data_IF_127173630783
#
_entry.id   IF_127173630783
#
_cell.length_a   1.000
_cell.length_b   1.000
_cell.length_c   1.000
_cell.angle_alpha   90.00
_cell.angle_beta   90.00
_cell.angle_gamma   90.00
#
_symmetry.space_group_name_H-M   'P 1'
#
loop_
_entity.id
_entity.type
_entity.pdbx_description
1 polymer ?
#
# COMPACT_ATOMS: atom_id res chain seq x y z
N UNK A 1 -3.24 -3.94 -13.25
CA UNK A 1 -4.07 -4.44 -12.09
C UNK A 1 -4.04 -3.89 -10.95
N UNK A 2 -5.15 -3.57 -10.59
CA UNK A 2 -4.99 -2.37 -8.99
C UNK A 2 -6.37 -3.04 -8.17
N UNK A 3 -5.51 -3.22 -6.88
CA UNK A 3 -7.05 -3.40 -5.99
C UNK A 3 -8.40 -2.73 -5.99
N UNK A 4 -8.66 -1.85 -6.35
CA UNK A 4 -9.92 -1.05 -6.14
C UNK A 4 -9.21 0.54 -6.66
N UNK A 5 -10.24 0.97 -8.24
CA UNK A 5 -10.13 2.29 -8.80
C UNK A 5 -10.91 3.38 -7.70
N UNK A 6 -11.53 3.16 -6.64
CA UNK A 6 -11.86 3.88 -5.69
C UNK A 6 -10.47 4.94 -4.96
N UNK A 7 -9.61 4.17 -5.04
CA UNK A 7 -8.38 4.95 -4.12
C UNK A 7 -7.97 5.85 -4.86
N UNK A 8 -8.00 6.96 -4.43
CA UNK A 8 -7.13 8.30 -5.12
C UNK A 8 -5.59 8.01 -5.96
N UNK A 9 -5.13 7.81 -4.82
CA UNK A 9 -3.70 7.38 -5.46
C UNK A 9 -3.51 6.17 -6.77
N UNK A 10 -4.34 5.26 -6.99
CA UNK A 10 -4.88 4.56 -8.24
C UNK A 10 -5.16 5.31 -9.09
N UNK A 11 -6.26 5.99 -9.09
CA UNK A 11 -6.77 7.07 -9.98
C UNK A 11 -5.55 7.76 -10.48
N UNK A 12 -4.74 8.11 -10.29
CA UNK A 12 -4.13 9.51 -10.24
C UNK A 12 -2.75 8.68 -11.09
N UNK A 13 -2.17 7.48 -10.81
CA UNK A 13 -1.64 6.60 -11.26
C UNK A 13 -1.86 6.19 -12.53
N UNK A 14 -3.23 5.71 -12.34
CA UNK A 14 -3.79 5.25 -13.90
C UNK A 14 -3.94 6.16 -14.60
N UNK A 15 -4.28 7.47 -14.56
CA UNK A 15 -4.17 8.28 -15.64
C UNK A 15 -2.95 9.34 -15.72
N UNK A 16 -1.66 9.24 -15.09
CA UNK A 16 -0.73 9.23 -15.51
C UNK A 16 -0.06 8.39 -16.54
N UNK A 17 -0.18 6.91 -15.89
CA UNK A 17 0.54 5.79 -16.85
C UNK A 17 -0.63 5.98 -18.02
N UNK A 18 -1.99 6.29 -18.18
CA UNK A 18 -2.43 6.19 -19.61
C UNK A 18 -2.20 7.19 -20.39
N UNK A 19 -1.76 8.27 -19.84
CA UNK A 19 -1.20 9.45 -20.72
C UNK A 19 0.52 8.99 -21.55
N UNK A 20 1.11 8.26 -20.66
CA UNK A 20 2.68 7.69 -21.12
C UNK A 20 2.18 6.80 -22.32
N UNK A 21 1.73 5.75 -22.02
CA UNK A 21 1.58 4.49 -22.79
C UNK A 21 0.72 5.00 -24.11
N UNK A 22 -0.29 5.69 -24.37
CA UNK A 22 -0.56 6.41 -25.33
C UNK A 22 0.58 7.08 -26.07
N UNK A 23 1.59 8.13 -25.57
CA UNK A 23 2.12 8.46 -26.55
C UNK A 23 2.83 7.59 -27.37
N UNK A 24 2.97 6.18 -26.43
CA UNK A 24 4.04 5.24 -27.15
C UNK A 24 2.99 4.22 -27.65
N UNK A 25 1.98 4.66 -28.61
CA UNK A 25 1.22 3.89 -29.07
C UNK A 25 0.19 2.96 -28.54
N UNK A 26 0.66 2.84 -27.27
CA UNK A 26 -0.40 1.39 -26.46
C UNK A 26 -1.58 1.47 -25.98
N UNK A 27 -2.47 0.94 -25.62
CA UNK A 27 -3.88 1.12 -24.92
C UNK A 27 -3.52 0.29 -23.69
N UNK A 28 -4.28 1.12 -22.45
CA UNK A 28 -4.69 0.65 -21.23
C UNK A 28 -5.41 -0.68 -21.03
N UNK A 29 -5.65 -1.61 -20.83
CA UNK A 29 -6.53 -2.72 -19.91
C UNK A 29 -6.51 -2.56 -18.31
N UNK A 30 -7.39 -2.33 -17.92
CA UNK A 30 -7.63 -1.74 -16.05
C UNK A 30 -8.64 -3.06 -15.47
N UNK A 31 -7.90 -4.00 -14.82
CA UNK A 31 -8.64 -4.81 -13.82
C UNK A 31 -7.75 -4.59 -12.62
N UNK A 32 -9.54 -4.94 -12.21
CA UNK A 32 -9.61 -4.88 -10.45
C UNK A 32 -9.86 -6.03 -9.68
N UNK A 33 -8.78 -6.53 -9.07
CA UNK A 33 -8.56 -7.60 -7.88
C UNK A 33 -9.17 -7.44 -6.64
N UNK A 34 -10.01 -6.43 -6.16
CA UNK A 34 -11.03 -6.19 -5.01
C UNK A 34 -10.24 -6.45 -3.65
N UNK A 35 -8.76 -6.66 -3.38
CA UNK A 35 -8.04 -7.30 -2.58
C UNK A 35 -8.37 -8.86 -2.82
N UNK A 36 -8.78 -9.35 -3.65
CA UNK A 36 -9.07 -11.06 -3.77
C UNK A 36 -7.77 -11.70 -4.82
N UNK A 37 -7.09 -12.52 -4.13
CA UNK A 37 -5.93 -13.07 -4.92
C UNK A 37 -6.39 -13.95 -6.00
N UNK A 38 -7.32 -14.20 -5.60
CA UNK A 38 -8.51 -15.48 -6.36
C UNK A 38 -8.79 -14.86 -8.36
N UNK A 39 -9.51 -13.53 -7.95
CA UNK A 39 -9.06 -12.25 -8.44
C UNK A 39 -7.94 -12.11 -9.33
N UNK A 40 -6.97 -11.72 -8.80
CA UNK A 40 -5.54 -11.84 -9.23
C UNK A 40 -5.32 -12.67 -10.11
N UNK A 41 -5.19 -13.66 -9.85
CA UNK A 41 -5.12 -15.27 -10.91
C UNK A 41 -6.08 -14.92 -11.98
N UNK A 42 -7.17 -14.70 -12.24
CA UNK A 42 -8.13 -14.82 -13.11
C UNK A 42 -7.54 -13.71 -13.75
N UNK A 43 -7.64 -12.07 -13.46
CA UNK A 43 -6.89 -11.44 -14.02
C UNK A 43 -5.86 -11.85 -14.82
N UNK A 44 -4.52 -12.22 -14.05
CA UNK A 44 -3.83 -12.63 -15.12
C UNK A 44 -3.72 -13.37 -15.99
N UNK A 45 -4.78 -14.26 -15.71
CA UNK A 45 -5.15 -15.53 -17.32
C UNK A 45 -6.03 -14.65 -18.62
N UNK A 46 -6.45 -13.54 -17.62
CA UNK A 46 -7.38 -12.55 -18.87
C UNK A 46 -6.15 -11.68 -19.53
N UNK A 47 -5.50 -11.55 -18.90
CA UNK A 47 -3.60 -10.90 -19.41
C UNK A 47 -3.16 -11.84 -20.75
N UNK A 48 -3.27 -12.95 -20.30
CA UNK A 48 -2.05 -13.75 -20.58
C UNK A 48 -3.52 -13.98 -22.25
N UNK A 49 -4.36 -14.04 -22.20
CA UNK A 49 -5.41 -14.74 -22.99
C UNK A 49 -5.59 -13.24 -24.53
N UNK A 50 -5.76 -11.91 -23.82
CA UNK A 50 -5.39 -11.03 -24.62
C UNK A 50 -3.63 -10.73 -25.31
N UNK A 51 -2.75 -11.65 -24.69
CA UNK A 51 -1.50 -10.98 -25.51
C UNK A 51 -1.28 -9.81 -25.02
N UNK A 52 -1.38 -9.52 -23.91
CA UNK A 52 -0.77 -8.05 -23.64
C UNK A 52 1.00 -7.94 -23.46
N UNK A 53 1.46 -6.74 -24.20
CA UNK A 53 2.58 -6.75 -24.01
C UNK A 53 3.45 -6.54 -22.98
N UNK A 54 2.83 -6.04 -21.41
CA UNK A 54 3.25 -6.04 -20.06
C UNK A 54 1.91 -6.01 -19.19
N UNK A 55 2.47 -6.28 -17.95
CA UNK A 55 1.33 -6.44 -16.92
C UNK A 55 2.00 -5.56 -15.30
N UNK A 56 1.32 -3.94 -15.30
CA UNK A 56 1.23 -3.69 -13.72
C UNK A 56 0.74 -4.17 -12.59
N UNK A 57 1.10 -4.86 -11.97
CA UNK A 57 0.32 -5.70 -10.51
C UNK A 57 0.69 -4.53 -9.36
N UNK A 58 -0.62 -4.22 -8.63
CA UNK A 58 -0.51 -4.05 -7.17
C UNK A 58 -1.27 -5.26 -6.64
N UNK A 59 -0.09 -5.84 -5.41
CA UNK A 59 -0.69 -6.72 -5.14
C UNK A 59 -1.75 -6.90 -4.23
N UNK A 60 -2.54 -8.01 -3.72
CA UNK A 60 -3.55 -7.94 -2.31
C UNK A 60 -2.28 -7.69 -0.75
N UNK A 61 -3.45 -7.53 0.19
CA UNK A 61 -2.72 -8.10 0.99
C UNK A 61 -2.65 -9.60 2.22
N UNK A 62 -4.07 -10.30 0.82
CA UNK A 62 -3.47 -11.42 1.23
C UNK A 62 -2.61 -12.09 0.21
N UNK A 63 -2.16 -11.78 -0.93
CA UNK A 63 -1.01 -12.31 -1.42
C UNK A 63 0.01 -13.11 -0.88
N UNK A 64 0.41 -14.20 -0.87
CA UNK A 64 1.87 -14.90 -0.42
C UNK A 64 2.42 -15.77 -1.48
N UNK A 65 1.96 -15.93 -2.55
CA UNK A 65 2.82 -17.04 -3.96
C UNK A 65 2.61 -15.95 -4.87
N UNK A 66 3.39 -15.55 -5.42
CA UNK A 66 3.54 -14.81 -6.59
C UNK A 66 4.02 -15.88 -7.76
N UNK A 67 4.43 -17.05 -7.96
CA UNK A 67 4.65 -18.12 -8.82
C UNK A 67 3.47 -17.59 -9.99
N UNK A 68 3.03 -17.56 -10.13
CA UNK A 68 1.57 -17.32 -11.29
C UNK A 68 1.95 -16.12 -11.76
N UNK A 69 2.53 -14.99 -10.97
CA UNK A 69 3.37 -14.12 -11.78
C UNK A 69 4.63 -14.15 -12.47
N UNK A 70 5.36 -14.78 -11.91
CA UNK A 70 6.71 -15.16 -11.91
C UNK A 70 6.34 -16.31 -13.79
N UNK A 71 5.72 -16.71 -14.00
CA UNK A 71 5.46 -17.65 -14.80
C UNK A 71 5.40 -17.04 -15.84
N UNK A 72 4.70 -15.79 -16.32
CA UNK A 72 4.11 -15.05 -17.37
C UNK A 72 5.79 -14.21 -18.18
N UNK A 73 6.79 -14.33 -17.35
CA UNK A 73 8.05 -14.17 -17.82
C UNK A 73 8.47 -15.55 -19.30
N UNK A 74 7.70 -16.57 -18.86
CA UNK A 74 7.98 -17.95 -19.59
C UNK A 74 7.42 -17.26 -21.24
N UNK A 75 6.04 -16.72 -21.05
CA UNK A 75 5.24 -15.92 -22.42
C UNK A 75 5.81 -15.16 -22.56
N UNK A 76 7.00 -14.08 -22.53
CA UNK A 76 7.53 -12.62 -22.87
C UNK A 76 6.85 -11.32 -22.23
N UNK A 77 5.85 -12.11 -21.29
CA UNK A 77 5.08 -10.54 -20.77
C UNK A 77 5.37 -10.64 -19.36
N UNK A 78 6.48 -9.30 -19.21
CA UNK A 78 7.29 -9.08 -18.48
C UNK A 78 5.82 -8.37 -17.42
N UNK A 79 6.53 -8.62 -15.70
CA UNK A 79 5.36 -8.16 -14.86
C UNK A 79 5.70 -6.85 -13.78
N UNK A 80 5.83 -5.67 -13.97
CA UNK A 80 6.16 -4.65 -13.14
C UNK A 80 5.08 -4.06 -11.67
N UNK A 81 5.85 -4.67 -10.98
CA UNK A 81 5.14 -4.47 -9.27
C UNK A 81 5.09 -3.10 -8.72
N UNK A 82 3.83 -2.46 -8.44
CA UNK A 82 4.24 -1.43 -7.72
C UNK A 82 2.98 -0.92 -6.56
N UNK A 83 3.34 -0.37 -5.80
CA UNK A 83 2.87 0.01 -4.59
C UNK A 83 2.83 -1.01 -3.26
N UNK A 84 1.98 -2.16 -3.50
CA UNK A 84 1.74 -3.14 -3.10
C UNK A 84 2.83 -4.45 -3.15
N UNK A 85 4.36 -4.49 -3.32
CA UNK A 85 5.28 -5.46 -3.62
C UNK A 85 5.93 -6.21 -3.00
N UNK A 86 5.90 -7.74 -3.62
CA UNK A 86 6.57 -8.77 -2.80
C UNK A 86 8.13 -8.75 -2.31
N UNK A 87 8.27 -9.20 -1.35
CA UNK A 87 9.33 -8.42 -0.45
C UNK A 87 10.78 -9.03 -0.84
N UNK A 88 11.00 -10.62 -1.64
CA UNK A 88 11.98 -10.80 -1.30
C UNK A 88 12.62 -11.85 -2.95
N UNK A 89 11.85 -11.50 -3.92
CA UNK A 89 11.53 -11.87 -5.18
C UNK A 89 12.39 -11.49 -5.93
N UNK A 90 13.05 -11.55 -6.88
CA UNK A 90 13.55 -10.90 -8.23
C UNK A 90 12.46 -10.65 -8.93
N UNK A 91 12.10 -9.51 -8.91
CA UNK A 91 10.94 -8.75 -9.67
C UNK A 91 11.48 -7.57 -10.37
N UNK A 92 10.48 -6.71 -11.34
CA UNK A 92 10.75 -5.38 -11.03
C UNK A 92 9.72 -5.01 -10.67
N UNK A 93 10.29 -4.06 -9.42
CA UNK A 93 9.05 -3.20 -8.60
C UNK A 93 9.60 -1.84 -8.05
N UNK A 94 8.28 -1.36 -8.33
CA UNK A 94 8.68 0.66 -7.83
C UNK A 94 7.74 1.07 -7.01
N UNK A 95 8.27 1.40 -5.92
CA UNK A 95 8.02 1.41 -4.72
C UNK A 95 8.35 2.87 -4.03
N UNK A 96 7.59 3.45 -3.03
CA UNK A 96 7.99 4.69 -2.59
C UNK A 96 9.16 4.28 -1.64
N UNK A 97 10.10 4.97 -1.11
CA UNK A 97 10.65 5.24 0.05
C UNK A 97 10.21 5.32 1.16
N UNK A 98 9.59 3.84 1.39
CA UNK A 98 8.63 3.80 2.67
C UNK A 98 9.43 3.99 4.41
N UNK A 99 10.74 3.67 4.02
CA UNK A 99 11.17 3.82 5.46
C UNK A 99 11.57 5.35 5.55
N UNK A 100 12.25 5.67 4.89
CA UNK A 100 12.41 7.34 4.33
C UNK A 100 11.41 8.75 4.93
N UNK A 101 9.99 8.34 3.99
CA UNK A 101 8.82 8.87 4.08
C UNK A 101 8.12 8.46 5.80
N UNK A 102 8.31 7.70 6.76
CA UNK A 102 8.21 7.05 7.81
C UNK A 102 9.01 8.36 8.73
N UNK A 103 10.79 8.06 8.87
CA UNK A 103 11.57 8.67 9.23
C UNK A 103 11.01 10.34 9.18
N UNK A 104 10.63 10.95 7.71
CA UNK A 104 10.04 12.22 7.99
C UNK A 104 9.00 12.65 8.51
N UNK A 105 8.44 11.79 8.44
CA UNK A 105 6.76 11.87 9.43
C UNK A 105 7.08 11.83 10.72
N UNK A 106 8.07 11.07 11.35
CA UNK A 106 8.19 11.10 12.79
C UNK A 106 9.43 12.41 13.18
N UNK A 107 10.18 12.69 12.73
CA UNK A 107 11.21 14.17 12.35
C UNK A 107 9.90 15.02 12.63
N UNK A 108 9.50 15.22 11.58
CA UNK A 108 7.97 16.37 11.58
C UNK A 108 7.26 16.45 13.17
N UNK A 109 6.70 15.41 13.91
CA UNK A 109 6.71 15.31 15.32
C UNK A 109 7.35 15.91 16.04
N UNK A 110 8.60 15.43 16.13
CA UNK A 110 9.66 15.64 16.99
C UNK A 110 9.97 17.34 16.96
N UNK A 111 9.87 17.61 16.09
CA UNK A 111 9.99 19.48 15.49
C UNK A 111 9.05 20.41 16.46
N UNK A 112 8.09 19.78 16.05
CA UNK A 112 6.66 20.15 16.77
C UNK A 112 6.22 20.06 17.97
N UNK A 113 7.64 19.19 18.82
CA UNK A 113 7.37 18.87 20.36
C UNK A 113 6.27 18.36 20.58
N UNK A 114 5.89 17.57 19.78
CA UNK A 114 4.23 16.47 19.75
C UNK A 114 4.93 15.48 21.11
N UNK A 115 3.76 15.54 22.46
CA UNK A 115 4.39 14.28 23.66
C UNK A 115 3.52 13.50 23.21
N UNK A 116 2.26 13.29 22.56
CA UNK A 116 1.28 12.66 22.91
C UNK A 116 1.36 12.23 21.15
N UNK A 117 1.83 10.86 20.65
CA UNK A 117 1.44 10.80 19.06
C UNK A 117 0.52 9.76 19.67
N UNK A 118 -0.34 9.35 18.33
CA UNK A 118 -1.57 8.36 18.21
C UNK A 118 -1.57 7.89 16.39
N UNK A 119 -0.31 7.00 16.75
CA UNK A 119 0.14 6.30 15.00
C UNK A 119 -0.45 5.19 14.54
N UNK A 120 -1.36 5.68 13.34
CA UNK A 120 -2.25 4.20 12.78
C UNK A 120 -1.50 3.90 11.36
N UNK A 121 -1.46 2.13 11.52
CA UNK A 121 -0.88 1.76 10.36
C UNK A 121 -1.90 0.82 9.82
N UNK A 122 -1.45 0.40 8.32
CA UNK A 122 -2.82 -0.67 7.99
C UNK A 122 -2.28 -1.81 8.13
N UNK A 123 -2.61 -2.84 6.95
CA UNK A 123 -2.43 -4.16 7.75
C UNK A 123 -0.98 -4.62 8.06
N UNK A 124 -0.96 -5.79 8.94
CA UNK A 124 0.51 -6.24 9.46
C UNK A 124 0.56 -7.02 8.47
N UNK A 125 0.23 -7.87 7.16
CA UNK A 125 0.97 -8.30 6.21
C UNK A 125 1.37 -7.64 5.07
N UNK A 126 1.20 -6.37 5.51
CA UNK A 126 1.63 -5.34 4.07
C UNK A 126 3.46 -5.22 4.37
N UNK A 127 3.81 -5.68 3.69
CA UNK A 127 5.47 -5.08 3.68
C UNK A 127 5.43 -3.49 3.97
N UNK A 128 4.69 -2.49 3.34
CA UNK A 128 4.58 -1.60 3.42
C UNK A 128 4.60 -0.51 5.07
N UNK A 129 3.12 -1.16 5.36
CA UNK A 129 2.59 -1.11 6.87
C UNK A 129 3.66 -1.18 8.05
N UNK A 130 4.27 -2.08 7.58
CA UNK A 130 5.29 -3.10 8.69
C UNK A 130 6.90 -1.89 8.89
N UNK A 131 7.04 -1.46 7.34
CA UNK A 131 8.53 -0.89 7.16
C UNK A 131 8.17 0.64 7.72
N UNK A 132 6.78 0.96 7.48
CA UNK A 132 6.62 2.18 8.11
C UNK A 132 6.49 2.35 9.71
N UNK A 133 5.91 1.67 10.14
CA UNK A 133 5.65 1.23 11.73
C UNK A 133 7.02 0.86 12.36
N UNK A 134 7.86 0.33 12.06
CA UNK A 134 9.31 0.14 12.02
C UNK A 134 10.22 1.30 12.26
N UNK A 135 10.87 2.29 11.12
CA UNK A 135 11.48 3.25 10.99
C UNK A 135 10.65 4.54 11.66
N UNK A 136 9.11 4.70 12.03
CA UNK A 136 8.58 5.38 12.52
C UNK A 136 8.98 5.14 14.14
N UNK A 137 8.76 4.18 14.40
CA UNK A 137 9.28 3.81 15.93
C UNK A 137 10.50 4.14 16.40
N UNK A 138 11.62 3.82 15.73
CA UNK A 138 12.29 3.39 15.77
C UNK A 138 13.63 5.02 15.58
N UNK A 139 12.91 5.85 15.07
CA UNK A 139 13.54 7.52 14.80
C UNK A 139 12.61 8.25 16.37
N UNK A 140 10.95 8.00 16.74
CA UNK A 140 10.95 8.15 17.83
C UNK A 140 11.16 7.76 19.35
N UNK A 141 11.79 6.64 19.08
CA UNK A 141 12.77 6.27 20.13
C UNK A 141 14.56 6.75 20.42
N UNK A 142 14.68 6.79 19.18
CA UNK A 142 16.09 7.61 18.94
C UNK A 142 16.20 9.10 19.56
N UNK A 143 14.91 9.77 19.62
CA UNK A 143 15.14 11.37 20.16
C UNK A 143 13.99 10.64 21.73
N UNK A 144 13.88 9.93 22.19
CA UNK A 144 13.42 9.92 23.78
C UNK A 144 11.79 9.80 23.68
N UNK A 145 11.20 9.95 22.53
CA UNK A 145 9.80 10.58 22.51
C UNK A 145 8.91 9.04 23.07
N UNK A 146 7.81 9.28 24.23
CA UNK A 146 6.99 8.36 25.22
C UNK A 146 6.30 7.74 23.66
N UNK A 147 6.59 6.30 23.38
CA UNK A 147 5.27 5.92 22.46
C UNK A 147 4.30 5.37 22.83
N UNK A 148 2.94 5.44 22.70
CA UNK A 148 1.90 4.90 22.79
C UNK A 148 1.42 4.13 22.08
N UNK A 149 2.02 2.72 21.22
CA UNK A 149 1.29 2.02 20.75
C UNK A 149 -0.09 1.37 20.93
N UNK A 150 -1.85 2.06 20.51
CA UNK A 150 -2.79 1.29 20.36
C UNK A 150 -2.83 0.13 19.39
N UNK A 151 -3.08 -1.21 19.55
CA UNK A 151 -3.54 -2.27 18.74
C UNK A 151 -4.74 -2.52 18.94
N UNK A 152 -5.44 -2.06 18.14
CA UNK A 152 -6.85 -2.01 17.50
C UNK A 152 -6.90 -3.80 17.62
N UNK A 153 -7.75 -4.40 18.28
CA UNK A 153 -8.41 -6.22 18.10
C UNK A 153 -9.00 -6.06 16.61
N UNK A 154 -7.94 -6.60 15.82
CA UNK A 154 -8.67 -6.61 14.47
C UNK A 154 -10.47 -7.70 14.39
N UNK A 155 -11.04 -6.89 14.88
CA UNK A 155 -12.90 -7.29 14.12
C UNK A 155 -13.14 -6.43 12.67
N UNK A 156 -13.40 -6.94 12.13
CA UNK A 156 -14.52 -6.85 10.95
C UNK A 156 -15.32 -5.61 10.70
N UNK A 157 -14.75 -4.31 11.43
CA UNK A 157 -15.74 -3.53 11.78
C UNK A 157 -15.31 -2.14 10.73
N UNK A 158 -16.50 -1.12 10.21
CA UNK A 158 -16.23 -0.11 9.43
C UNK A 158 -15.33 0.81 9.94
N UNK A 159 -14.31 1.52 9.53
CA UNK A 159 -13.35 2.36 10.59
C UNK A 159 -13.99 3.72 10.92
N UNK A 160 -15.55 4.06 10.49
CA UNK A 160 -16.19 4.77 11.10
C UNK A 160 -16.66 4.67 12.10
N UNK A 161 -16.68 3.62 12.82
CA UNK A 161 -17.69 3.32 13.69
C UNK A 161 -15.93 3.05 15.16
N UNK A 162 -14.73 2.78 14.46
CA UNK A 162 -13.43 2.72 14.98
C UNK A 162 -12.76 3.93 15.46
N UNK A 163 -13.36 4.92 14.33
CA UNK A 163 -12.75 6.36 14.74
C UNK A 163 -13.99 6.85 16.17
N UNK A 164 -15.13 6.75 15.72
CA UNK A 164 -16.06 6.82 16.59
C UNK A 164 -16.18 6.75 18.15
N UNK A 165 -15.61 5.14 18.37
CA UNK A 165 -14.78 4.63 19.18
C UNK A 165 -14.08 5.77 20.11
N UNK A 166 -12.56 5.71 19.16
CA UNK A 166 -11.16 6.61 19.44
C UNK A 166 -11.77 7.87 20.05
N UNK A 167 -13.00 8.49 19.83
CA UNK A 167 -13.60 10.09 20.16
C UNK A 167 -13.97 9.84 21.39
N UNK A 168 -14.91 8.69 21.63
CA UNK A 168 -15.27 8.53 22.70
C UNK A 168 -14.59 8.52 24.28
N UNK A 169 -13.61 7.78 24.51
CA UNK A 169 -12.78 7.30 24.98
C UNK A 169 -11.95 8.57 25.30
N UNK A 170 -12.12 9.57 25.91
CA UNK A 170 -11.91 10.66 26.97
C UNK A 170 -10.29 10.97 26.57
N UNK A 171 -9.64 11.33 25.09
CA UNK A 171 -8.47 11.74 24.36
C UNK A 171 -8.90 12.77 23.23
N UNK A 172 -9.75 13.44 23.09
CA UNK A 172 -10.49 13.95 22.12
C UNK A 172 -10.90 15.05 22.34
N UNK A 173 -10.84 16.38 22.68
CA UNK A 173 -11.30 17.59 22.81
C UNK A 173 -10.16 18.69 22.87
N UNK A 174 -10.11 19.40 21.86
CA UNK A 174 -9.58 20.68 21.15
C UNK A 174 -8.32 20.05 20.55
N UNK A 175 -8.42 19.61 19.39
CA UNK A 175 -7.73 20.00 18.10
C UNK A 175 -8.51 20.41 16.84
N UNK A 176 -9.08 21.56 16.76
CA UNK A 176 -9.90 22.10 15.66
C UNK A 176 -10.00 23.66 16.34
N UNK A 177 -9.53 24.64 15.83
CA UNK A 177 -10.00 25.53 15.47
C UNK A 177 -11.27 25.72 14.74
#
# INVERSE_FOLDING_TARGET
MVPSISSYFYNFFLASLEEEVKKQGYSLLILQSGDDPVMELFNLKVCKENRVAGIFASLTSETKDISAFLKLAEHSIPVLFFDKVPTWEPCLKVCLADEQAARLAAQALIARKKQRVLALFGHHNMSISVIRRQAFLDELESHGVAIRLWKSPVRRTPISKRIRCLLRTRLLMRFFP
#
